data_IF_921822415925
#
_entry.id   IF_921822415925
#
_cell.length_a   1.000
_cell.length_b   1.000
_cell.length_c   1.000
_cell.angle_alpha   90.00
_cell.angle_beta   90.00
_cell.angle_gamma   90.00
#
_symmetry.space_group_name_H-M   'P 1'
#
loop_
_entity.id
_entity.type
_entity.pdbx_description
1 polymer ?
#
# COMPACT_ATOMS: atom_id res chain seq x y z
N UNK A 1 21.37 5.40 -24.93
CA UNK A 1 22.12 5.70 -23.63
C UNK A 1 21.50 6.40 -22.45
N UNK A 2 20.84 6.79 -21.61
CA UNK A 2 20.88 4.87 -20.55
C UNK A 2 19.64 4.89 -19.81
N UNK A 3 19.20 3.75 -20.46
CA UNK A 3 17.85 2.99 -18.92
C UNK A 3 16.68 3.75 -18.67
N UNK A 4 15.63 3.11 -19.33
CA UNK A 4 14.31 3.08 -18.50
C UNK A 4 14.12 2.34 -17.97
N UNK A 5 13.73 2.93 -16.88
CA UNK A 5 12.94 1.91 -15.12
C UNK A 5 13.58 2.80 -14.25
N UNK A 6 12.60 3.69 -13.83
CA UNK A 6 11.74 3.08 -12.57
C UNK A 6 10.39 3.43 -12.02
N UNK A 7 9.40 2.82 -13.31
CA UNK A 7 7.68 3.49 -13.51
C UNK A 7 7.38 2.09 -12.19
N UNK A 8 8.00 1.84 -11.42
CA UNK A 8 7.54 0.99 -10.64
C UNK A 8 6.23 1.57 -9.39
N UNK A 9 5.13 1.94 -10.47
CA UNK A 9 3.94 2.27 -9.62
C UNK A 9 3.20 0.92 -10.28
N UNK A 10 2.96 0.46 -9.37
CA UNK A 10 2.10 -0.72 -9.71
C UNK A 10 0.50 -0.51 -10.11
N UNK A 11 0.13 0.12 -11.29
CA UNK A 11 -0.83 0.22 -12.27
C UNK A 11 -1.39 -1.40 -12.05
N UNK A 12 -1.70 -1.96 -11.47
CA UNK A 12 -2.23 -3.36 -11.87
C UNK A 12 -3.26 -2.69 -12.68
N UNK A 13 -3.90 -3.46 -13.98
CA UNK A 13 -4.83 -3.67 -14.22
C UNK A 13 -5.89 -3.81 -13.14
N UNK A 14 -6.81 -3.73 -12.61
CA UNK A 14 -7.80 -4.47 -11.92
C UNK A 14 -8.87 -4.63 -13.07
N UNK A 15 -8.54 -5.65 -14.31
CA UNK A 15 -9.26 -6.45 -14.91
C UNK A 15 -9.16 -7.82 -14.30
N UNK A 16 -10.46 -7.74 -13.49
CA UNK A 16 -11.41 -8.73 -12.93
C UNK A 16 -12.15 -8.76 -12.08
N UNK A 17 -13.55 -9.41 -11.76
CA UNK A 17 -14.84 -8.18 -11.17
C UNK A 17 -14.52 -9.38 -10.01
N UNK A 18 -13.34 -9.34 -9.29
CA UNK A 18 -13.84 -10.24 -7.69
C UNK A 18 -13.60 -8.82 -6.96
N UNK A 19 -14.65 -8.54 -5.18
CA UNK A 19 -14.91 -7.39 -4.75
C UNK A 19 -13.53 -7.50 -3.90
N UNK A 20 -12.72 -6.31 -4.35
CA UNK A 20 -11.30 -6.06 -3.58
C UNK A 20 -11.19 -5.44 -2.07
N UNK A 21 -11.50 -6.73 -1.38
CA UNK A 21 -11.35 -6.41 0.10
C UNK A 21 -10.21 -5.33 1.05
N UNK A 22 -8.86 -5.20 -0.26
CA UNK A 22 -8.20 -4.01 0.75
C UNK A 22 -6.69 -4.04 -0.52
N UNK A 23 -6.51 -2.85 -0.49
CA UNK A 23 -5.32 -2.43 -1.29
C UNK A 23 -3.98 -2.05 -0.69
N UNK A 24 -2.95 -3.05 -0.85
CA UNK A 24 -1.69 -2.46 -0.21
C UNK A 24 -0.63 -1.85 -1.56
N UNK A 25 -0.20 -0.92 -1.38
CA UNK A 25 0.89 -0.29 -2.36
C UNK A 25 2.07 0.85 -1.45
N UNK A 26 3.05 -0.27 -2.24
CA UNK A 26 4.68 0.11 -1.81
C UNK A 26 5.04 0.76 -2.58
N UNK A 27 5.82 2.31 -2.32
CA UNK A 27 6.10 3.58 -2.56
C UNK A 27 7.76 3.41 -2.54
N UNK A 28 8.79 3.72 -3.18
CA UNK A 28 10.05 3.96 -2.88
C UNK A 28 10.09 5.20 -2.27
N UNK A 29 9.21 6.30 -2.35
CA UNK A 29 9.43 7.47 -1.94
C UNK A 29 7.88 8.13 -1.55
N UNK A 30 8.36 8.77 0.20
CA UNK A 30 7.33 9.12 0.88
C UNK A 30 6.94 10.40 0.02
N UNK A 31 6.37 10.70 -0.97
CA UNK A 31 5.81 11.87 -1.70
C UNK A 31 4.48 11.79 -1.27
N UNK A 32 4.14 12.88 -0.70
CA UNK A 32 2.20 13.38 -0.47
C UNK A 32 1.49 13.66 -1.36
N UNK A 33 2.12 13.49 -2.38
CA UNK A 33 1.08 13.74 -3.76
C UNK A 33 0.46 12.58 -4.07
N UNK A 34 1.64 11.09 -4.19
CA UNK A 34 0.85 10.16 -4.52
C UNK A 34 0.15 9.52 -3.52
N UNK A 35 0.08 9.79 -2.47
CA UNK A 35 -0.19 9.27 -0.87
C UNK A 35 -1.77 9.38 -1.55
N UNK A 36 -1.99 11.01 -1.37
CA UNK A 36 -3.14 11.64 -1.93
C UNK A 36 -4.07 11.19 -3.04
N UNK A 37 -3.70 10.78 -3.82
CA UNK A 37 -3.76 10.38 -4.99
C UNK A 37 -4.71 9.05 -4.88
N UNK A 38 -3.51 7.94 -4.22
CA UNK A 38 -4.24 6.96 -3.65
C UNK A 38 -5.37 6.85 -2.72
N UNK A 39 -5.44 8.03 -1.80
CA UNK A 39 -6.02 7.55 -0.59
C UNK A 39 -7.74 8.53 -1.63
N UNK A 40 -7.48 9.26 -2.63
CA UNK A 40 -8.56 10.00 -3.07
C UNK A 40 -9.30 9.34 -4.28
N UNK A 41 -8.06 8.30 -4.83
CA UNK A 41 -8.91 7.02 -5.20
C UNK A 41 -10.01 5.87 -4.34
N UNK A 42 -9.29 5.82 -3.63
CA UNK A 42 -9.82 4.71 -2.49
C UNK A 42 -10.76 4.96 -1.55
N UNK A 43 -11.01 6.48 -1.33
CA UNK A 43 -12.19 7.07 -0.76
C UNK A 43 -13.20 7.58 -1.34
N UNK A 44 -13.21 8.39 -2.86
CA UNK A 44 -13.79 8.67 -3.40
C UNK A 44 -14.59 8.15 -4.66
N UNK A 45 -13.80 6.67 -5.31
CA UNK A 45 -14.54 6.36 -6.27
C UNK A 45 -15.04 4.93 -5.42
N UNK A 46 -14.22 4.07 -4.74
CA UNK A 46 -14.11 2.89 -4.62
C UNK A 46 -13.95 2.95 -3.00
N UNK A 47 -14.95 2.53 -1.79
CA UNK A 47 -14.42 2.23 -0.52
C UNK A 47 -13.99 1.15 -0.50
N UNK A 48 -12.45 1.22 -0.51
CA UNK A 48 -11.43 0.41 -0.25
C UNK A 48 -10.47 0.11 0.68
N UNK A 49 -10.35 -0.32 1.57
CA UNK A 49 -9.48 0.00 2.90
C UNK A 49 -8.12 0.64 1.88
N UNK A 50 -7.04 0.97 2.32
CA UNK A 50 -6.03 0.95 1.85
C UNK A 50 -4.53 0.98 2.79
N UNK A 51 -3.34 0.38 2.30
CA UNK A 51 -2.25 0.66 3.31
C UNK A 51 -1.14 1.19 2.07
N UNK A 52 -0.48 1.72 2.48
CA UNK A 52 0.80 2.47 1.62
C UNK A 52 1.64 2.22 2.95
N UNK A 53 2.67 1.94 1.95
CA UNK A 53 3.65 1.00 2.49
C UNK A 53 5.33 1.86 2.14
N UNK A 54 6.30 2.74 2.45
CA UNK A 54 7.51 3.05 2.08
C UNK A 54 8.68 1.61 1.89
N UNK A 55 9.18 2.29 0.55
CA UNK A 55 9.44 0.76 0.66
C UNK A 55 11.45 0.30 1.37
N UNK A 56 11.39 1.88 1.20
CA UNK A 56 12.80 2.43 2.79
C UNK A 56 12.46 1.62 3.91
N UNK A 57 11.50 1.61 4.48
CA UNK A 57 11.50 1.15 5.92
C UNK A 57 11.10 -0.27 5.90
N UNK A 58 10.99 -0.91 4.72
CA UNK A 58 11.10 -2.46 4.35
C UNK A 58 12.89 -2.58 4.40
N UNK A 59 13.56 -1.97 3.61
CA UNK A 59 15.01 -1.98 3.68
C UNK A 59 15.51 -2.64 4.54
N UNK A 60 15.13 -1.92 5.88
CA UNK A 60 16.10 -2.53 7.29
C UNK A 60 15.74 -3.73 8.14
N UNK A 61 16.36 -5.13 7.54
CA UNK A 61 16.40 -6.03 7.65
C UNK A 61 15.94 -6.38 9.50
N UNK A 62 16.79 -5.29 10.41
CA UNK A 62 16.80 -5.97 11.52
C UNK A 62 14.94 -5.73 11.97
N UNK A 63 14.68 -4.54 11.43
CA UNK A 63 12.98 -3.78 12.08
C UNK A 63 12.16 -4.45 10.86
N UNK A 64 12.59 -5.18 9.92
CA UNK A 64 11.37 -5.72 8.88
C UNK A 64 10.18 -6.43 9.80
N UNK A 65 10.58 -7.36 10.75
CA UNK A 65 9.95 -8.29 11.42
C UNK A 65 8.72 -7.23 12.33
N UNK A 66 9.11 -6.32 13.06
CA UNK A 66 7.88 -5.75 13.66
C UNK A 66 7.62 -4.60 12.79
N UNK A 67 7.87 -4.21 11.57
CA UNK A 67 7.47 -3.17 10.71
C UNK A 67 5.84 -4.12 10.01
N UNK A 68 6.40 -5.47 9.32
CA UNK A 68 5.53 -6.20 9.49
C UNK A 68 3.75 -6.43 10.01
N UNK A 69 4.63 -6.99 11.45
CA UNK A 69 3.65 -7.07 12.28
C UNK A 69 2.75 -6.17 12.52
N UNK A 70 3.51 -4.52 12.12
CA UNK A 70 2.56 -3.62 12.89
C UNK A 70 1.83 -3.07 11.31
N UNK A 71 2.20 -3.71 10.12
CA UNK A 71 1.13 -3.60 8.92
C UNK A 71 0.20 -4.63 9.05
N UNK A 72 -0.22 -5.74 9.73
CA UNK A 72 -0.64 -6.55 9.65
C UNK A 72 -1.59 -6.49 10.64
N UNK A 73 -1.16 -5.84 11.46
CA UNK A 73 -2.52 -5.01 12.99
C UNK A 73 -3.18 -3.99 12.08
N UNK A 74 -2.36 -3.15 11.53
CA UNK A 74 -3.51 -1.77 10.60
C UNK A 74 -3.89 -2.26 9.50
N UNK A 75 -3.82 -3.80 8.93
CA UNK A 75 -4.61 -4.19 7.80
C UNK A 75 -5.78 -5.20 8.94
N UNK A 76 -5.32 -5.99 9.97
CA UNK A 76 -6.79 -6.65 10.71
C UNK A 76 -8.05 -5.48 11.33
N UNK A 77 -7.46 -4.61 11.70
CA UNK A 77 -8.28 -3.35 12.11
C UNK A 77 -9.08 -2.90 11.19
N UNK A 78 -8.31 -2.35 9.63
CA UNK A 78 -9.19 -2.09 8.67
C UNK A 78 -10.27 -3.60 7.99
N UNK A 79 -10.26 -4.23 8.04
CA UNK A 79 -10.98 -5.58 8.01
C UNK A 79 -12.13 -5.22 8.87
N UNK A 80 -12.07 -4.67 10.59
CA UNK A 80 -13.32 -5.04 11.08
C UNK A 80 -12.34 -6.20 12.26
N UNK A 81 -11.27 -6.38 12.06
CA UNK A 81 -10.72 -6.96 13.31
C UNK A 81 -10.34 -6.24 14.64
N UNK A 82 -9.81 -6.95 15.66
CA UNK A 82 -9.29 -5.97 16.73
C UNK A 82 -8.06 -6.62 17.00
N UNK A 83 -7.58 -5.67 17.72
CA UNK A 83 -5.91 -6.08 18.28
C UNK A 83 -6.51 -6.26 19.91
N UNK A 84 -6.88 -7.30 20.50
CA UNK A 84 -6.61 -8.05 22.01
C UNK A 84 -6.17 -9.59 21.98
#
# INVERSE_FOLDING_TARGET
>A
LHSRRILFGLLVPVSSRSQLQLVVAISPSMRDDRYSAIKRICCSEKPIPSQVINARTLSNSQKIRSITQKILLQINCKLGGTLW
#
